data_IF_355247424180
#
_entry.id   IF_355247424180
#
_cell.length_a   1.000
_cell.length_b   1.000
_cell.length_c   1.000
_cell.angle_alpha   90.00
_cell.angle_beta   90.00
_cell.angle_gamma   90.00
#
_symmetry.space_group_name_H-M   'P 1'
#
loop_
_entity.id
_entity.type
_entity.pdbx_description
1 polymer ?
#
# COMPACT_ATOMS: atom_id res chain seq x y z
N UNK A 1 -23.96 -20.86 -32.95
CA UNK A 1 -22.97 -20.28 -31.56
C UNK A 1 -22.62 -21.44 -30.96
N UNK A 2 -21.49 -22.11 -31.04
CA UNK A 2 -20.64 -22.71 -30.41
C UNK A 2 -19.11 -22.58 -30.35
N UNK A 3 -18.95 -22.83 -29.04
CA UNK A 3 -17.18 -21.86 -29.10
C UNK A 3 -16.86 -21.63 -27.43
N UNK A 4 -18.18 -20.60 -26.84
CA UNK A 4 -17.83 -20.99 -25.39
C UNK A 4 -18.12 -21.60 -24.22
N UNK A 5 -16.94 -21.93 -23.38
CA UNK A 5 -17.45 -23.21 -22.45
C UNK A 5 -18.40 -22.73 -21.86
N UNK A 6 -19.23 -23.23 -21.69
CA UNK A 6 -20.66 -23.25 -20.27
C UNK A 6 -19.35 -23.47 -19.05
N UNK A 7 -20.45 -22.40 -18.05
CA UNK A 7 -19.61 -22.51 -16.57
C UNK A 7 -20.53 -23.91 -16.18
N UNK A 8 -20.28 -24.66 -15.88
CA UNK A 8 -21.32 -25.77 -14.59
C UNK A 8 -20.82 -25.40 -13.42
N UNK A 9 -21.53 -25.94 -12.37
CA UNK A 9 -20.88 -26.32 -10.68
C UNK A 9 -19.40 -27.35 -11.16
N UNK A 10 -19.38 -27.95 -11.50
CA UNK A 10 -18.31 -28.42 -11.95
C UNK A 10 -17.55 -28.32 -12.40
N UNK A 11 -17.13 -27.48 -13.43
CA UNK A 11 -16.51 -26.49 -14.09
C UNK A 11 -15.82 -25.36 -13.14
N UNK A 12 -16.55 -24.99 -11.64
CA UNK A 12 -16.38 -24.24 -10.69
C UNK A 12 -15.26 -25.21 -9.76
N UNK A 13 -14.64 -26.06 -9.87
CA UNK A 13 -14.35 -26.81 -8.60
C UNK A 13 -12.57 -27.42 -9.28
N UNK A 14 -12.77 -27.02 -11.38
CA UNK A 14 -11.30 -26.98 -11.41
C UNK A 14 -10.71 -26.06 -10.89
N UNK A 15 -8.84 -26.37 -10.25
CA UNK A 15 -8.25 -25.25 -10.36
C UNK A 15 -8.08 -24.27 -11.51
N UNK A 16 -9.07 -22.86 -10.68
CA UNK A 16 -8.74 -21.56 -11.44
C UNK A 16 -7.06 -21.46 -11.41
N UNK A 17 -6.51 -21.11 -12.86
CA UNK A 17 -4.93 -20.68 -12.74
C UNK A 17 -4.79 -19.13 -11.75
N UNK A 18 -4.02 -19.17 -11.53
CA UNK A 18 -3.96 -17.66 -10.71
C UNK A 18 -3.28 -17.12 -11.47
N UNK A 19 -4.11 -16.47 -11.68
CA UNK A 19 -3.44 -15.43 -13.40
C UNK A 19 -3.16 -14.20 -12.35
N UNK A 20 -1.79 -13.67 -11.78
CA UNK A 20 -1.29 -12.89 -11.67
C UNK A 20 -1.48 -11.34 -12.63
N UNK A 21 -2.65 -10.66 -11.66
CA UNK A 21 -3.47 -9.82 -12.29
C UNK A 21 -1.96 -8.70 -12.61
N UNK A 22 -2.65 -8.12 -14.42
CA UNK A 22 -1.46 -7.57 -14.81
C UNK A 22 -1.30 -5.94 -14.14
N UNK A 23 0.17 -6.52 -13.92
CA UNK A 23 0.30 -4.69 -12.99
C UNK A 23 -0.44 -3.42 -13.96
N UNK A 24 -1.57 -3.23 -13.78
CA UNK A 24 -2.11 -2.30 -14.81
C UNK A 24 -2.35 -1.07 -14.25
N UNK A 25 -0.92 -0.49 -14.64
CA UNK A 25 -0.39 0.94 -14.81
C UNK A 25 -1.19 1.90 -15.03
N UNK A 26 -2.02 1.80 -16.01
CA UNK A 26 -3.05 2.79 -16.74
C UNK A 26 -4.36 2.65 -15.63
N UNK A 27 -5.23 1.93 -14.91
CA UNK A 27 -5.83 1.94 -13.94
C UNK A 27 -5.41 2.83 -12.62
N UNK A 28 -4.11 1.97 -12.20
CA UNK A 28 -3.56 3.10 -10.80
C UNK A 28 -3.07 4.55 -11.33
N UNK A 29 -3.05 4.65 -12.50
CA UNK A 29 -2.67 6.17 -12.90
C UNK A 29 -4.19 6.77 -13.12
N UNK A 30 -5.30 6.63 -13.53
CA UNK A 30 -6.26 6.67 -13.34
C UNK A 30 -7.01 7.62 -11.61
N UNK A 31 -6.96 6.23 -11.40
CA UNK A 31 -7.36 5.97 -9.75
C UNK A 31 -6.29 7.14 -8.95
N UNK A 32 -5.02 7.11 -9.14
CA UNK A 32 -4.38 8.53 -8.53
C UNK A 32 -4.38 9.63 -9.45
N UNK A 33 -4.76 10.00 -10.43
CA UNK A 33 -5.13 11.25 -10.56
C UNK A 33 -6.38 11.54 -10.17
N UNK A 34 -7.16 10.77 -10.26
CA UNK A 34 -8.98 11.26 -10.08
C UNK A 34 -8.87 11.59 -8.37
N UNK A 35 -8.33 10.38 -7.65
CA UNK A 35 -8.30 10.67 -6.22
C UNK A 35 -7.35 11.43 -5.49
N UNK A 36 -6.55 12.34 -6.42
CA UNK A 36 -5.56 12.54 -5.49
C UNK A 36 -4.65 11.61 -5.01
N UNK A 37 -4.28 10.34 -5.24
CA UNK A 37 -3.62 9.18 -4.09
C UNK A 37 -1.88 9.59 -4.26
N UNK A 38 -1.34 10.24 -3.94
CA UNK A 38 0.51 9.93 -3.42
C UNK A 38 0.52 9.12 -2.74
N UNK A 39 1.83 8.28 -3.40
CA UNK A 39 2.54 7.43 -2.77
C UNK A 39 3.24 8.16 -1.21
N UNK A 40 2.58 7.51 -0.12
CA UNK A 40 3.23 8.14 1.12
C UNK A 40 4.43 7.37 1.09
N UNK A 41 5.25 8.09 0.74
CA UNK A 41 6.73 8.25 0.78
C UNK A 41 7.39 9.03 1.38
N UNK A 42 8.45 8.88 2.47
CA UNK A 42 9.38 10.02 3.07
C UNK A 42 10.83 9.42 2.79
N UNK A 43 11.25 10.94 2.61
CA UNK A 43 13.05 10.42 2.21
C UNK A 43 13.65 11.15 3.76
N UNK A 44 14.98 10.63 3.75
CA UNK A 44 16.12 11.07 5.32
C UNK A 44 15.87 12.73 5.22
N UNK A 45 15.90 13.05 6.03
CA UNK A 45 15.47 14.53 6.43
C UNK A 45 13.99 15.13 6.66
N UNK A 46 13.18 14.79 5.78
CA UNK A 46 12.09 14.87 6.27
C UNK A 46 11.27 14.87 7.42
N UNK A 47 10.73 16.06 7.76
CA UNK A 47 9.80 16.31 8.91
C UNK A 47 8.94 16.06 8.69
N UNK A 48 8.31 14.94 9.85
CA UNK A 48 6.81 14.18 10.03
C UNK A 48 6.24 14.29 11.55
N UNK A 49 5.25 13.91 11.59
CA UNK A 49 4.61 13.55 12.83
C UNK A 49 4.55 12.07 13.14
N UNK A 50 5.13 11.56 14.28
CA UNK A 50 4.98 9.82 14.75
C UNK A 50 3.72 9.84 16.22
N UNK A 51 3.35 8.76 16.27
CA UNK A 51 2.88 8.78 17.19
C UNK A 51 3.52 8.12 18.45
N UNK A 52 3.48 8.88 19.26
CA UNK A 52 4.53 8.44 20.35
C UNK A 52 3.55 7.66 21.39
N UNK A 53 3.91 6.47 21.78
CA UNK A 53 2.91 5.54 22.50
C UNK A 53 3.31 4.97 23.68
N UNK A 54 4.45 5.84 23.81
CA UNK A 54 5.28 5.59 25.39
C UNK A 54 4.72 6.15 26.63
N UNK A 55 4.06 5.46 27.70
CA UNK A 55 3.26 6.28 28.66
C UNK A 55 1.82 6.30 28.80
N UNK A 56 1.25 7.03 29.71
CA UNK A 56 -0.40 6.41 29.70
C UNK A 56 -1.31 6.96 28.70
N UNK A 57 -0.51 7.69 28.06
CA UNK A 57 -1.31 8.44 26.70
C UNK A 57 -0.72 8.57 25.47
N UNK A 58 -1.38 8.31 24.56
CA UNK A 58 -0.62 8.23 23.17
C UNK A 58 -0.18 9.86 22.84
N UNK A 59 0.96 9.99 21.92
CA UNK A 59 0.58 11.79 22.02
C UNK A 59 1.47 11.70 21.00
N UNK A 60 1.08 12.48 19.91
CA UNK A 60 1.96 13.13 17.89
C UNK A 60 3.19 14.08 18.68
N UNK A 61 4.17 13.57 18.03
CA UNK A 61 5.06 14.51 18.27
C UNK A 61 5.90 14.98 16.80
N UNK A 62 7.14 15.76 16.67
CA UNK A 62 7.85 15.85 16.12
C UNK A 62 8.79 15.22 15.68
N UNK A 63 9.41 14.55 14.44
CA UNK A 63 10.25 13.58 14.19
C UNK A 63 10.82 13.77 12.71
N UNK A 64 12.21 13.63 12.56
CA UNK A 64 12.62 13.44 11.26
C UNK A 64 13.22 12.11 10.89
N UNK A 65 12.40 11.82 9.93
CA UNK A 65 12.78 10.24 8.99
C UNK A 65 14.40 10.46 8.97
N UNK A 66 15.09 9.38 9.47
CA UNK A 66 16.42 9.06 8.99
C UNK A 66 17.02 8.03 7.76
N UNK A 67 16.23 6.94 7.85
CA UNK A 67 16.06 6.22 6.42
C UNK A 67 15.21 5.28 7.02
N UNK A 68 14.79 4.99 5.39
CA UNK A 68 13.40 3.85 5.30
C UNK A 68 14.43 2.15 5.45
N UNK A 69 13.45 1.34 6.04
CA UNK A 69 13.45 -0.29 6.20
C UNK A 69 12.77 -0.76 5.71
N UNK A 70 12.71 -1.09 4.62
CA UNK A 70 11.62 -2.25 3.78
C UNK A 70 10.93 -0.97 2.71
N UNK A 71 9.68 -1.68 2.82
CA UNK A 71 8.58 -1.10 2.13
C UNK A 71 7.90 -0.09 2.73
N UNK A 72 7.80 -0.11 3.91
CA UNK A 72 6.55 0.87 4.98
C UNK A 72 7.02 1.31 6.00
N UNK A 73 8.40 0.45 6.48
CA UNK A 73 8.97 1.02 7.70
C UNK A 73 9.69 1.70 7.53
N UNK A 74 10.41 3.20 8.78
CA UNK A 74 11.46 3.88 8.71
C UNK A 74 11.65 3.61 10.09
N UNK A 75 13.58 4.59 9.57
CA UNK A 75 13.61 4.75 11.52
C UNK A 75 13.68 5.98 11.45
N UNK A 76 13.35 6.68 12.72
CA UNK A 76 12.88 8.29 13.17
C UNK A 76 13.72 8.26 13.91
N UNK A 77 13.98 9.58 14.00
CA UNK A 77 14.49 10.55 15.32
C UNK A 77 13.64 11.18 15.61
N UNK A 78 12.96 11.07 17.19
CA UNK A 78 12.04 11.95 17.62
C UNK A 78 12.50 12.99 18.38
N UNK A 79 11.79 14.46 18.05
CA UNK A 79 12.39 15.70 18.47
C UNK A 79 11.36 15.44 20.00
N UNK A 80 12.12 14.95 21.30
CA UNK A 80 11.59 15.05 22.64
C UNK A 80 11.35 15.86 23.09
#
# INVERSE_FOLDING_TARGET
MFGHKLRTDLSLLHPVAVHKSPNNRRMSEYFNRHHGTRRRTFRPGDAIYTLNKEGLKPRWIEATILRRKGKVVYDVRADQ
#
